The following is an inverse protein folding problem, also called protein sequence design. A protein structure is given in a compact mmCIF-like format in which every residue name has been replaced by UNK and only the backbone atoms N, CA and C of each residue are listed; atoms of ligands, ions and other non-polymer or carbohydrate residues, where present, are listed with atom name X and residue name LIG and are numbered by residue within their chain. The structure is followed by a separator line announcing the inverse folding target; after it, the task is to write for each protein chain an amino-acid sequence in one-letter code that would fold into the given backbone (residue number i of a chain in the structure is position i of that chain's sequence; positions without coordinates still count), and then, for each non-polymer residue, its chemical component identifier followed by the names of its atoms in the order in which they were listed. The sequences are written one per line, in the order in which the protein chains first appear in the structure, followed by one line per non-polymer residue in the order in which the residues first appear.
data_IF_318448417738
#
_entry.id   IF_318448417738
#
_cell.length_a   1.000
_cell.length_b   1.000
_cell.length_c   1.000
_cell.angle_alpha   90.00
_cell.angle_beta   90.00
_cell.angle_gamma   90.00
#
_symmetry.space_group_name_H-M   'P 1'
#
loop_
_entity.id
_entity.type
_entity.pdbx_description
1 polymer ?
#
# COMPACT_ATOMS: atom_id res chain seq x y z
N UNK A 1 -11.48 7.16 -10.25
CA UNK A 1 -10.63 5.68 -9.95
C UNK A 1 -9.30 5.70 -10.71
N UNK A 2 -9.51 5.74 -11.41
CA UNK A 2 -8.25 5.44 -12.21
C UNK A 2 -7.03 6.41 -11.69
N UNK A 3 -6.93 7.18 -11.62
CA UNK A 3 -6.05 8.19 -11.00
C UNK A 3 -5.57 7.59 -9.47
N UNK A 4 -6.69 7.44 -8.83
CA UNK A 4 -5.97 6.79 -7.62
C UNK A 4 -5.52 5.33 -7.45
N UNK A 5 -5.66 4.43 -8.26
CA UNK A 5 -5.19 3.34 -8.57
C UNK A 5 -4.04 3.51 -8.98
N UNK A 6 -3.14 4.31 -10.23
CA UNK A 6 -2.56 4.33 -10.42
C UNK A 6 -1.10 5.03 -9.65
N UNK A 7 -1.71 5.98 -8.79
CA UNK A 7 -1.27 6.71 -7.51
C UNK A 7 -0.86 5.82 -6.38
N UNK A 8 -2.00 4.88 -5.90
CA UNK A 8 -1.34 4.08 -4.97
C UNK A 8 -0.31 2.76 -5.83
N UNK A 9 -0.48 2.23 -6.98
CA UNK A 9 0.84 1.83 -7.80
C UNK A 9 2.24 2.22 -7.55
N UNK A 10 1.82 3.55 -7.56
CA UNK A 10 3.09 4.36 -7.35
C UNK A 10 4.07 4.52 -6.44
N UNK A 11 3.02 4.42 -5.27
CA UNK A 11 3.28 4.22 -3.69
C UNK A 11 3.97 3.18 -3.26
N UNK A 12 3.53 1.93 -3.69
CA UNK A 12 3.61 0.58 -3.96
C UNK A 12 5.20 0.20 -4.43
N UNK A 13 5.24 1.05 -5.81
CA UNK A 13 6.30 0.94 -6.58
C UNK A 13 7.59 1.18 -5.66
N UNK A 14 7.75 2.08 -5.26
CA UNK A 14 8.08 3.54 -4.05
C UNK A 14 8.68 2.92 -3.06
N UNK A 15 7.93 2.43 -2.24
CA UNK A 15 8.05 1.63 -0.73
C UNK A 15 8.72 -0.06 -0.71
N UNK A 16 8.73 -0.87 -2.33
CA UNK A 16 9.33 -2.13 -2.64
C UNK A 16 11.13 -1.42 -2.90
N UNK A 17 11.07 -0.44 -3.67
CA UNK A 17 12.64 -0.14 -3.96
C UNK A 17 13.17 0.57 -2.89
N UNK A 18 12.29 1.07 -1.77
CA UNK A 18 13.59 2.17 -1.17
C UNK A 18 14.01 0.84 0.27
N UNK A 19 15.03 1.36 0.67
CA UNK A 19 16.06 0.39 1.25
C UNK A 19 16.18 0.72 3.00
N UNK A 20 15.75 2.06 3.36
CA UNK A 20 14.99 2.25 4.97
C UNK A 20 13.55 1.91 4.95
N UNK A 21 13.50 1.29 6.05
CA UNK A 21 12.64 0.88 6.83
C UNK A 21 11.64 1.64 7.60
N UNK A 22 11.83 2.39 8.18
CA UNK A 22 10.79 3.67 8.86
C UNK A 22 10.32 4.36 7.24
N UNK A 23 10.94 4.63 5.89
CA UNK A 23 10.09 4.83 4.96
C UNK A 23 9.38 4.07 4.25
N UNK A 24 9.29 3.26 4.45
CA UNK A 24 8.86 2.24 3.85
C UNK A 24 7.48 2.22 4.61
N UNK A 25 7.21 1.88 5.74
CA UNK A 25 6.19 2.07 6.83
C UNK A 25 5.57 3.41 6.82
N UNK A 26 6.29 4.69 6.12
CA UNK A 26 5.64 5.70 6.13
C UNK A 26 4.96 5.47 4.66
N UNK A 27 5.58 4.97 3.57
CA UNK A 27 5.13 4.92 2.23
C UNK A 27 3.29 4.32 2.41
N UNK A 28 4.07 3.08 2.96
CA UNK A 28 2.73 1.83 3.15
C UNK A 28 1.43 3.08 3.98
N UNK A 29 1.53 3.53 4.93
CA UNK A 29 0.31 4.23 6.07
C UNK A 29 0.23 4.73 5.04
N UNK A 30 0.97 5.81 4.40
CA UNK A 30 -0.06 7.00 3.21
C UNK A 30 -1.10 6.21 2.02
N UNK A 31 -0.19 5.17 1.28
CA UNK A 31 -0.74 4.23 0.58
C UNK A 31 -2.04 3.66 1.30
N UNK A 32 -2.07 3.23 2.19
CA UNK A 32 -3.23 2.29 3.10
C UNK A 32 -4.86 3.31 2.15
N UNK A 33 -3.85 4.77 3.09
CA UNK A 33 -4.59 5.65 3.52
C UNK A 33 -4.99 6.52 2.40
N UNK A 34 -4.56 6.09 1.19
CA UNK A 34 -5.65 6.30 0.16
C UNK A 34 -6.90 5.71 -0.90
N UNK A 35 -6.78 4.19 0.05
CA UNK A 35 -7.80 3.46 0.05
C UNK A 35 -8.50 3.55 0.51
N UNK A 36 -10.14 3.36 0.26
CA UNK A 36 -11.08 3.25 0.61
C UNK A 36 -11.34 3.20 1.84
N UNK A 37 -12.14 3.36 3.03
CA UNK A 37 -12.20 2.84 4.36
C UNK A 37 -12.38 1.53 4.54
N UNK A 38 -13.26 0.67 3.44
CA UNK A 38 -13.67 -1.09 3.45
C UNK A 38 -12.52 -1.28 3.08
N UNK A 39 -11.26 -1.04 2.14
CA UNK A 39 -10.20 -1.85 1.82
C UNK A 39 -8.83 -1.09 2.60
N UNK A 40 -8.71 -0.58 3.59
CA UNK A 40 -7.57 -0.31 4.60
C UNK A 40 -7.37 -1.46 5.38
N UNK A 41 -6.16 -2.00 5.18
CA UNK A 41 -5.75 -2.42 6.42
C UNK A 41 -5.50 -2.26 7.30
N UNK A 42 -5.42 -2.95 8.14
CA UNK A 42 -5.56 -2.44 10.21
C UNK A 42 -3.86 -2.69 10.23
N UNK A 43 -3.39 -1.77 10.13
CA UNK A 43 -1.67 -1.92 10.60
C UNK A 43 -1.35 -1.90 11.86
N UNK A 44 -0.82 -3.06 12.18
CA UNK A 44 -0.51 -2.80 13.37
C UNK A 44 0.95 -2.40 14.09
N UNK A 45 0.74 -1.96 15.32
CA UNK A 45 2.10 -0.92 16.15
C UNK A 45 3.35 -1.42 15.83
N UNK A 46 3.52 -2.77 15.66
CA UNK A 46 4.87 -3.26 15.42
C UNK A 46 4.94 -3.66 13.78
N UNK A 47 5.65 -3.25 13.20
CA UNK A 47 6.17 -3.70 11.39
C UNK A 47 7.07 -4.27 11.53
N UNK A 48 7.32 -5.34 11.10
CA UNK A 48 8.45 -5.75 10.22
C UNK A 48 8.45 -5.56 8.89
N UNK A 49 9.66 -5.57 8.25
CA UNK A 49 9.72 -5.91 6.72
C UNK A 49 9.19 -7.25 6.24
N UNK A 50 8.90 -7.92 6.91
CA UNK A 50 7.88 -9.19 6.09
C UNK A 50 6.07 -9.16 6.07
N UNK A 51 6.07 -8.04 7.42
CA UNK A 51 4.89 -7.41 7.65
C UNK A 51 4.77 -6.45 6.37
N UNK A 52 5.20 -5.71 6.19
CA UNK A 52 5.44 -4.58 4.80
C UNK A 52 5.40 -5.51 3.16
N UNK A 53 6.09 -6.41 3.09
CA UNK A 53 6.16 -7.15 2.00
C UNK A 53 4.34 -7.68 1.38
N UNK A 54 4.05 -8.18 2.82
CA UNK A 54 2.67 -8.69 3.01
C UNK A 54 1.93 -7.90 2.69
N UNK A 55 1.91 -6.60 3.31
CA UNK A 55 0.92 -5.49 3.22
C UNK A 55 1.00 -4.68 1.65
N UNK A 56 1.88 -4.53 1.14
CA UNK A 56 2.13 -4.23 -0.36
C UNK A 56 1.15 -4.73 -1.24
N UNK A 57 1.37 -6.19 -0.89
CA UNK A 57 0.60 -7.48 -1.92
C UNK A 57 -0.43 -7.56 -1.80
N UNK A 58 -1.15 -7.37 -0.60
CA UNK A 58 -2.65 -7.38 -0.30
C UNK A 58 -2.95 -5.74 -1.07
N UNK A 59 -2.40 -4.73 -0.28
CA UNK A 59 -3.02 -3.68 -1.17
C UNK A 59 -3.14 -4.01 -3.13
N UNK A 60 -1.81 -3.98 -3.34
CA UNK A 60 -1.41 -4.53 -4.85
C UNK A 60 -3.04 -5.22 -5.29
N UNK A 61 -2.81 -6.72 -4.61
CA UNK A 61 -4.20 -7.43 -4.91
C UNK A 61 -6.21 -6.38 -4.93
N UNK A 62 -5.50 -5.67 -4.03
CA UNK A 62 -7.23 -4.72 -3.95
C UNK A 62 -7.65 -3.64 -5.06
N UNK A 63 -6.43 -3.28 -5.18
CA UNK A 63 -6.59 -2.41 -6.38
C UNK A 63 -6.92 -2.92 -7.75
N UNK A 64 -6.08 -4.00 -8.03
CA UNK A 64 -6.18 -4.70 -9.44
C UNK A 64 -7.55 -5.19 -9.78
N UNK A 65 -8.47 -6.04 -8.21
CA UNK A 65 -9.63 -6.18 -7.93
C UNK A 65 -10.72 -4.70 -8.36
N UNK A 66 -10.30 -3.41 -8.23
CA UNK A 66 -11.57 -2.39 -8.56
C UNK A 66 -11.64 -2.21 -10.00
N UNK A 67 -13.13 -2.45 -10.57
CA UNK A 67 -13.62 -2.35 -11.65
C UNK A 67 -13.22 -1.26 -12.25
N UNK A 68 -12.07 -1.01 -13.37
CA UNK A 68 -11.70 0.32 -14.33
C UNK A 68 -12.88 0.50 -15.30
N UNK A 69 -14.58 0.62 -14.77
CA UNK A 69 -15.62 1.28 -15.81
C UNK A 69 -15.40 2.29 -15.79
#
# INVERSE_FOLDING_TARGET
MQELVESVRRLVSECRNDNDIDRQVSILIRANAMLPESMQLKIPSLITADYIRKALSDIEEQIEAIPTT
#
